data_IF_485487916530
#
_entry.id   IF_485487916530
#
_cell.length_a   1.000
_cell.length_b   1.000
_cell.length_c   1.000
_cell.angle_alpha   90.00
_cell.angle_beta   90.00
_cell.angle_gamma   90.00
#
_symmetry.space_group_name_H-M   'P 1'
#
loop_
_entity.id
_entity.type
_entity.pdbx_description
1 polymer ?
#
# COMPACT_ATOMS: atom_id res chain seq x y z
N UNK A 1 21.97 16.59 24.86
CA UNK A 1 21.36 15.44 24.35
C UNK A 1 21.68 15.31 22.79
N UNK A 2 22.93 14.51 22.57
CA UNK A 2 23.64 14.56 21.45
C UNK A 2 23.19 13.59 19.88
N UNK A 3 23.83 14.30 19.22
CA UNK A 3 23.87 13.86 17.49
C UNK A 3 24.23 12.45 17.20
N UNK A 4 24.56 11.35 18.22
CA UNK A 4 25.18 10.23 17.78
C UNK A 4 24.31 9.27 17.36
N UNK A 5 22.86 9.81 17.53
CA UNK A 5 22.15 8.45 16.85
C UNK A 5 21.07 8.40 15.35
N UNK A 6 22.07 9.19 14.50
CA UNK A 6 21.60 9.11 13.06
C UNK A 6 22.56 8.31 12.29
N UNK A 7 23.83 7.84 12.78
CA UNK A 7 24.68 6.86 12.04
C UNK A 7 24.32 5.01 12.23
N UNK A 8 23.18 5.10 12.86
CA UNK A 8 23.10 3.81 13.04
C UNK A 8 22.25 2.56 12.14
N UNK A 9 20.91 3.61 12.01
CA UNK A 9 19.88 3.15 10.87
C UNK A 9 20.08 3.27 9.77
N UNK A 10 20.76 3.80 9.05
CA UNK A 10 20.94 3.66 7.76
C UNK A 10 21.23 2.77 6.89
N UNK A 11 22.53 1.74 7.54
CA UNK A 11 22.90 0.84 7.17
C UNK A 11 22.38 -0.49 6.44
N UNK A 12 20.89 -0.83 7.11
CA UNK A 12 20.21 -1.67 7.24
C UNK A 12 19.17 -1.81 5.82
N UNK A 13 18.89 -0.33 5.16
CA UNK A 13 18.70 -0.56 3.86
C UNK A 13 19.20 0.05 3.30
N UNK A 14 20.32 0.03 3.27
CA UNK A 14 21.41 0.72 2.19
C UNK A 14 21.85 -0.99 1.48
N UNK A 15 21.72 -1.73 1.47
CA UNK A 15 22.38 -2.95 1.45
C UNK A 15 22.42 -3.41 -0.39
N UNK A 16 20.53 -3.44 -1.00
CA UNK A 16 20.60 -3.51 -1.86
C UNK A 16 20.54 -2.12 -2.56
N UNK A 17 20.98 -0.99 -2.70
CA UNK A 17 21.74 0.09 -3.56
C UNK A 17 23.01 0.25 -3.63
N UNK A 18 24.01 -1.12 -3.22
CA UNK A 18 25.25 -1.04 -3.23
C UNK A 18 25.99 -1.24 -4.78
N UNK A 19 25.18 -0.65 -5.65
CA UNK A 19 25.86 -0.85 -6.92
C UNK A 19 26.37 0.44 -7.67
N UNK A 20 26.08 1.85 -7.01
CA UNK A 20 26.09 2.91 -7.92
C UNK A 20 27.51 3.84 -6.82
N UNK A 21 28.69 4.05 -7.38
CA UNK A 21 29.71 4.78 -6.79
C UNK A 21 29.45 6.03 -5.99
N UNK A 22 29.56 6.49 -5.25
CA UNK A 22 29.07 7.60 -4.43
C UNK A 22 30.06 8.93 -4.95
N UNK A 23 29.92 9.89 -6.17
CA UNK A 23 30.16 10.77 -6.18
C UNK A 23 29.74 12.10 -5.98
N UNK A 24 30.15 12.23 -4.73
CA UNK A 24 29.94 13.89 -4.49
C UNK A 24 28.68 14.28 -4.17
N UNK A 25 27.86 14.37 -3.27
CA UNK A 25 26.75 15.29 -3.21
C UNK A 25 26.50 16.40 -2.35
N UNK A 26 27.76 17.14 -3.21
CA UNK A 26 27.69 18.86 -2.86
C UNK A 26 27.09 19.19 -3.86
N UNK A 27 25.42 19.75 -3.85
CA UNK A 27 25.05 20.06 -4.34
C UNK A 27 23.41 19.99 -3.38
N UNK A 28 22.73 21.33 -3.06
CA UNK A 28 21.11 20.73 -2.28
C UNK A 28 20.26 19.93 -3.61
N UNK A 29 20.23 18.62 -2.58
CA UNK A 29 20.27 16.88 -3.72
C UNK A 29 18.74 17.48 -4.56
N UNK A 30 18.83 17.01 -5.84
CA UNK A 30 17.72 17.07 -6.10
C UNK A 30 16.49 16.61 -5.78
N UNK A 31 15.45 16.87 -5.46
CA UNK A 31 14.28 16.05 -5.19
C UNK A 31 13.91 15.02 -5.62
N UNK A 32 13.32 13.61 -5.38
CA UNK A 32 13.04 13.05 -5.86
C UNK A 32 11.61 13.11 -6.35
N UNK A 33 11.28 13.22 -7.95
CA UNK A 33 9.84 13.38 -8.20
C UNK A 33 8.94 12.35 -7.79
N UNK A 34 7.54 12.53 -7.40
CA UNK A 34 6.57 11.65 -7.57
C UNK A 34 5.79 11.92 -7.88
N UNK A 35 4.70 10.37 -8.18
CA UNK A 35 3.22 11.64 -9.12
C UNK A 35 2.91 10.17 -7.96
N UNK A 36 1.38 10.52 -7.56
CA UNK A 36 0.75 9.68 -7.29
C UNK A 36 -0.46 9.15 -8.07
N UNK A 37 -1.14 8.07 -8.09
CA UNK A 37 -2.33 7.76 -8.34
C UNK A 37 -3.00 6.71 -7.74
N UNK A 38 -4.04 7.49 -7.74
CA UNK A 38 -5.26 7.13 -5.91
C UNK A 38 -5.02 7.91 -5.12
N UNK A 39 -5.60 8.97 -4.57
CA UNK A 39 -6.00 9.80 -3.93
C UNK A 39 -6.69 9.15 -2.58
N UNK A 40 -7.21 7.87 -2.22
CA UNK A 40 -7.79 7.22 -1.59
C UNK A 40 -6.98 7.43 -0.21
N UNK A 41 -7.49 6.87 0.91
CA UNK A 41 -6.87 6.76 2.55
C UNK A 41 -5.46 6.46 2.72
N UNK A 42 -5.15 5.48 1.97
CA UNK A 42 -4.00 5.11 1.77
C UNK A 42 -2.86 5.93 1.06
N UNK A 43 -3.29 6.42 -0.15
CA UNK A 43 -2.59 7.51 -0.69
C UNK A 43 -2.82 8.38 0.09
N UNK A 44 -3.49 9.24 0.13
CA UNK A 44 -3.44 10.68 1.02
C UNK A 44 -2.59 10.57 2.13
N UNK A 45 -3.13 9.90 3.26
CA UNK A 45 -2.58 9.10 4.61
C UNK A 45 -1.07 9.11 4.83
N UNK A 46 -0.84 7.43 4.16
CA UNK A 46 0.66 6.96 4.38
C UNK A 46 1.33 7.81 3.23
N UNK A 47 1.40 7.79 2.04
CA UNK A 47 2.03 8.26 0.90
C UNK A 47 1.88 9.41 0.57
N UNK A 48 1.11 10.16 1.35
CA UNK A 48 1.15 11.66 1.26
C UNK A 48 1.11 12.46 1.95
N UNK A 49 0.71 12.26 3.21
CA UNK A 49 0.92 13.45 4.52
C UNK A 49 2.20 12.90 5.07
N UNK A 50 2.09 11.46 5.24
CA UNK A 50 3.16 11.00 6.25
C UNK A 50 4.80 10.73 5.28
N UNK A 51 4.70 10.66 4.61
CA UNK A 51 5.68 11.00 3.55
C UNK A 51 6.40 12.26 3.37
N UNK A 52 5.26 13.11 3.32
CA UNK A 52 5.87 14.53 2.83
C UNK A 52 6.34 14.99 4.38
N UNK A 53 5.48 14.54 5.20
CA UNK A 53 6.11 15.00 7.10
C UNK A 53 7.55 14.80 7.37
N UNK A 54 7.88 13.49 6.39
CA UNK A 54 9.29 12.37 7.14
C UNK A 54 10.07 12.85 6.04
N UNK A 55 10.12 13.19 4.99
CA UNK A 55 10.76 13.28 3.52
C UNK A 55 10.62 14.47 2.67
N UNK A 56 10.41 15.60 2.79
CA UNK A 56 9.47 16.51 2.43
C UNK A 56 10.36 17.30 1.58
N UNK A 57 12.10 17.65 2.36
CA UNK A 57 12.90 17.91 2.09
C UNK A 57 14.16 17.10 0.87
N UNK A 58 13.93 15.66 0.73
CA UNK A 58 14.40 14.78 0.21
C UNK A 58 12.89 14.52 -1.43
N UNK A 59 11.92 14.61 -1.31
CA UNK A 59 11.26 14.69 -2.14
C UNK A 59 10.11 15.55 -2.46
N UNK A 60 9.15 15.24 -3.75
CA UNK A 60 8.84 16.28 -3.72
C UNK A 60 7.02 15.69 -5.13
N UNK A 61 6.14 15.78 -4.96
CA UNK A 61 4.62 15.87 -5.62
C UNK A 61 4.92 16.84 -6.80
N UNK A 62 5.13 16.02 -8.19
CA UNK A 62 4.79 16.74 -9.10
C UNK A 62 3.62 16.09 -10.24
N UNK A 63 2.46 15.44 -9.62
CA UNK A 63 1.37 15.07 -10.18
C UNK A 63 0.68 13.88 -9.11
N UNK A 64 -0.99 14.51 -9.05
CA UNK A 64 -2.00 13.93 -8.52
C UNK A 64 -2.76 13.00 -9.39
N UNK A 65 -3.53 12.28 -9.36
CA UNK A 65 -4.33 11.21 -10.13
C UNK A 65 -5.31 10.52 -9.47
N UNK A 66 -6.45 10.68 -9.91
CA UNK A 66 -7.66 10.43 -9.26
C UNK A 66 -8.63 10.46 -10.36
N UNK A 67 -9.90 9.44 -10.51
CA UNK A 67 -10.91 9.47 -11.08
C UNK A 67 -12.11 10.60 -10.92
N UNK A 68 -11.60 10.43 -9.07
CA UNK A 68 -12.83 11.28 -8.46
C UNK A 68 -12.00 12.67 -8.30
N UNK A 69 -12.66 13.74 -8.80
CA UNK A 69 -12.07 15.31 -8.60
C UNK A 69 -11.92 15.74 -7.67
N UNK A 70 -13.07 15.43 -6.76
CA UNK A 70 -13.14 16.03 -5.41
C UNK A 70 -12.48 15.41 -4.52
N UNK A 71 -12.11 14.72 -4.42
CA UNK A 71 -11.21 13.56 -3.76
C UNK A 71 -9.78 13.98 -4.21
N UNK A 72 -9.17 14.61 -5.15
CA UNK A 72 -8.23 14.98 -6.06
C UNK A 72 -7.89 16.30 -5.44
N UNK A 73 -9.09 17.10 -5.70
CA UNK A 73 -9.28 18.83 -4.87
C UNK A 73 -8.66 18.32 -3.66
N UNK A 74 -9.65 17.92 -2.32
CA UNK A 74 -9.14 17.47 -1.34
C UNK A 74 -7.74 17.46 -0.83
N UNK A 75 -7.43 16.53 -1.68
CA UNK A 75 -6.10 15.72 -0.88
C UNK A 75 -5.01 16.67 -1.10
N UNK A 76 -4.73 17.18 -2.66
CA UNK A 76 -3.99 18.68 -3.01
C UNK A 76 -3.93 19.41 -2.24
N UNK A 77 -4.64 20.02 -1.27
CA UNK A 77 -4.66 21.40 0.14
C UNK A 77 -4.49 20.64 1.19
N UNK A 78 -4.92 19.78 1.26
CA UNK A 78 -4.79 18.38 2.62
C UNK A 78 -3.61 18.60 2.65
N UNK A 79 -2.74 18.12 1.34
CA UNK A 79 -1.09 18.02 1.47
C UNK A 79 -0.54 19.66 1.56
N UNK A 80 -0.79 20.38 0.87
CA UNK A 80 -0.30 21.52 0.62
C UNK A 80 0.57 21.22 -0.70
N UNK A 81 0.26 20.85 -1.74
CA UNK A 81 0.96 20.86 -2.60
C UNK A 81 1.17 21.22 -3.65
N UNK A 82 1.64 21.75 -4.72
CA UNK A 82 1.15 22.83 -5.86
C UNK A 82 1.21 22.44 -7.28
N UNK A 83 1.03 21.19 -7.34
CA UNK A 83 1.37 20.52 -8.34
C UNK A 83 -0.03 20.54 -9.18
N UNK A 84 0.17 19.63 -10.54
CA UNK A 84 -1.32 19.60 -11.51
C UNK A 84 -1.74 18.50 -10.52
N UNK A 85 -2.99 18.42 -11.16
CA UNK A 85 -4.04 17.66 -10.83
C UNK A 85 -4.70 16.59 -12.68
N UNK A 86 -4.48 15.21 -12.29
CA UNK A 86 -5.48 14.51 -13.59
C UNK A 86 -6.00 13.61 -13.16
N UNK A 87 -7.47 13.47 -14.32
CA UNK A 87 -8.45 12.71 -13.73
C UNK A 87 -7.43 11.28 -14.72
N UNK A 88 -6.44 11.30 -15.29
CA UNK A 88 -5.77 10.14 -15.67
C UNK A 88 -4.44 10.05 -15.56
N UNK A 89 -3.81 9.03 -15.27
CA UNK A 89 -2.32 8.46 -15.14
C UNK A 89 -1.51 8.66 -16.52
N UNK A 90 -1.97 8.58 -17.87
CA UNK A 90 -1.81 8.62 -19.01
C UNK A 90 -1.53 10.54 -18.83
N UNK A 91 -2.26 11.25 -19.08
CA UNK A 91 -2.19 12.59 -18.90
C UNK A 91 -1.48 12.78 -18.44
N UNK A 92 -0.96 12.86 -16.65
CA UNK A 92 -0.10 13.09 -15.97
C UNK A 92 1.24 12.55 -16.61
N UNK A 93 1.31 11.25 -16.90
CA UNK A 93 2.63 10.85 -17.41
C UNK A 93 3.45 11.61 -18.70
N UNK A 94 2.35 12.16 -19.44
CA UNK A 94 2.57 12.92 -20.35
C UNK A 94 2.80 14.31 -20.49
N UNK A 95 2.50 15.14 -18.99
CA UNK A 95 3.13 16.22 -18.54
C UNK A 95 3.94 16.42 -17.74
N UNK A 96 4.12 15.12 -17.28
CA UNK A 96 5.09 15.18 -15.90
C UNK A 96 6.23 13.85 -16.27
N UNK A 97 7.42 13.91 -15.58
CA UNK A 97 8.43 13.28 -15.46
C UNK A 97 8.67 12.95 -13.95
N UNK A 98 8.12 12.43 -13.79
CA UNK A 98 8.59 11.52 -12.05
C UNK A 98 9.48 10.44 -12.61
N UNK A 99 10.64 10.17 -11.12
CA UNK A 99 11.25 9.31 -10.58
C UNK A 99 10.30 8.47 -10.46
N UNK A 100 9.39 8.51 -9.89
CA UNK A 100 8.55 7.20 -9.52
C UNK A 100 7.15 7.39 -9.14
N UNK A 101 6.49 6.47 -9.87
CA UNK A 101 4.84 6.78 -9.55
C UNK A 101 4.15 5.46 -8.62
N UNK A 102 3.74 6.17 -7.28
CA UNK A 102 2.96 5.55 -6.44
C UNK A 102 1.76 5.22 -6.62
N UNK A 103 1.37 3.86 -6.86
CA UNK A 103 0.01 3.63 -7.12
C UNK A 103 -0.43 2.87 -5.57
N UNK A 104 -1.19 3.59 -5.55
CA UNK A 104 -2.38 3.44 -4.08
C UNK A 104 -4.09 3.28 -4.42
N UNK A 105 -4.62 2.69 -5.57
CA UNK A 105 -5.76 2.38 -6.13
C UNK A 105 -6.36 1.14 -5.54
N UNK A 106 -7.26 0.64 -6.26
CA UNK A 106 -8.28 -0.89 -5.75
C UNK A 106 -7.43 -1.77 -6.27
N UNK A 107 -6.98 -2.93 -5.31
CA UNK A 107 -5.94 -4.02 -5.46
C UNK A 107 -5.88 -4.47 -7.14
N UNK A 108 -7.03 -4.59 -7.07
CA UNK A 108 -7.64 -5.52 -8.86
C UNK A 108 -7.03 -4.90 -9.98
N UNK A 109 -6.36 -3.53 -9.68
CA UNK A 109 -6.38 -2.32 -10.57
C UNK A 109 -4.79 -1.74 -10.68
N UNK A 110 -4.34 -2.57 -9.34
CA UNK A 110 -2.70 -1.95 -9.86
C UNK A 110 -2.00 -2.94 -10.34
N UNK A 111 -1.85 -3.67 -11.71
CA UNK A 111 -1.51 -3.77 -12.06
C UNK A 111 -1.53 -3.54 -13.42
N UNK A 112 -2.38 -2.93 -13.88
CA UNK A 112 -2.99 -1.80 -15.08
C UNK A 112 -1.96 -0.40 -15.07
N UNK A 113 -2.14 0.27 -13.89
CA UNK A 113 -1.19 0.93 -13.56
C UNK A 113 -0.10 0.49 -13.58
N UNK A 114 0.88 -0.31 -12.58
CA UNK A 114 1.89 -0.52 -12.79
C UNK A 114 2.54 -1.21 -13.77
N UNK A 115 2.46 -1.70 -14.80
CA UNK A 115 2.31 -2.51 -16.33
C UNK A 115 2.54 -1.06 -17.24
N UNK A 116 1.26 0.04 -17.60
CA UNK A 116 1.67 0.92 -18.25
C UNK A 116 2.70 2.13 -17.59
N UNK A 117 3.02 2.29 -16.69
CA UNK A 117 4.21 3.29 -15.87
C UNK A 117 5.65 2.66 -16.57
N UNK A 118 5.77 0.81 -15.89
CA UNK A 118 7.21 0.57 -16.31
C UNK A 118 7.08 0.49 -17.80
N UNK A 119 5.80 0.58 -18.72
CA UNK A 119 5.70 0.46 -20.21
C UNK A 119 6.61 1.58 -20.67
N UNK A 120 5.80 3.02 -19.37
CA UNK A 120 6.28 4.41 -20.41
C UNK A 120 8.06 4.57 -20.01
N UNK A 121 8.25 3.73 -19.12
CA UNK A 121 9.86 3.51 -18.65
C UNK A 121 10.22 4.46 -17.20
N UNK A 122 8.94 4.14 -16.29
CA UNK A 122 9.13 5.01 -14.99
C UNK A 122 9.35 3.82 -14.07
N UNK A 123 9.91 4.15 -12.89
CA UNK A 123 9.62 3.70 -11.68
C UNK A 123 8.40 3.64 -11.16
N UNK A 124 7.86 2.34 -10.45
CA UNK A 124 6.69 2.01 -9.41
C UNK A 124 6.82 2.04 -8.04
N UNK A 125 6.19 2.56 -7.34
CA UNK A 125 5.70 2.32 -6.17
C UNK A 125 4.48 2.00 -5.65
N UNK A 126 4.35 0.46 -4.97
CA UNK A 126 2.62 0.26 -5.05
C UNK A 126 2.89 -0.33 -3.62
N UNK A 127 1.31 0.04 -3.32
CA UNK A 127 0.69 -0.83 -1.94
C UNK A 127 0.44 -2.15 -2.13
N UNK A 128 0.21 -2.79 -1.08
CA UNK A 128 0.27 -4.45 -1.34
C UNK A 128 -1.01 -4.48 -0.95
N UNK A 129 -1.58 -5.77 -1.73
CA UNK A 129 -0.85 -6.72 -2.27
C UNK A 129 -1.03 -6.37 -3.61
N UNK A 130 0.80 -6.75 -4.29
CA UNK A 130 1.13 -6.66 -5.66
C UNK A 130 0.10 -6.63 -6.36
N UNK A 131 -1.02 -7.41 -6.38
CA UNK A 131 -2.42 -7.15 -7.25
C UNK A 131 -2.79 -8.65 -6.82
N UNK A 132 -4.20 -9.23 -7.41
CA UNK A 132 -5.05 -10.06 -6.77
C UNK A 132 -4.99 -11.30 -7.13
N UNK A 133 -4.04 -11.71 -8.37
CA UNK A 133 -4.01 -13.32 -8.98
C UNK A 133 -2.77 -13.22 -9.47
N UNK A 134 -2.34 -14.43 -9.83
CA UNK A 134 -1.22 -14.61 -10.58
C UNK A 134 -0.65 -14.43 -12.03
N UNK A 135 -2.01 -14.15 -12.65
CA UNK A 135 -1.85 -13.83 -14.18
C UNK A 135 -1.57 -12.46 -14.31
N UNK A 136 -2.28 -11.60 -13.56
CA UNK A 136 -1.55 -10.06 -13.14
C UNK A 136 -0.26 -10.01 -12.43
N UNK A 137 0.06 -10.75 -11.38
CA UNK A 137 1.36 -10.82 -10.84
C UNK A 137 2.69 -11.26 -12.49
N UNK A 138 2.30 -11.75 -13.30
CA UNK A 138 3.34 -12.35 -13.97
C UNK A 138 3.31 -11.07 -14.98
N UNK A 139 1.96 -10.48 -15.70
CA UNK A 139 2.18 -9.38 -16.11
C UNK A 139 2.64 -8.21 -15.85
N UNK A 140 3.13 -7.79 -14.20
CA UNK A 140 3.66 -6.80 -13.75
C UNK A 140 5.38 -7.31 -13.86
N UNK A 141 5.96 -8.91 -13.94
CA UNK A 141 7.32 -8.44 -13.65
C UNK A 141 7.68 -9.33 -14.89
N UNK A 142 6.71 -9.26 -15.54
CA UNK A 142 7.15 -9.67 -17.11
C UNK A 142 7.30 -7.67 -17.97
N UNK A 143 6.34 -7.00 -17.80
CA UNK A 143 6.67 -5.35 -17.64
C UNK A 143 8.07 -4.99 -16.97
N UNK A 144 8.49 -5.42 -15.64
CA UNK A 144 9.71 -4.90 -14.91
C UNK A 144 11.01 -5.29 -16.16
N UNK A 145 10.63 -6.61 -16.17
CA UNK A 145 11.72 -7.30 -17.07
C UNK A 145 12.19 -6.37 -18.42
N UNK A 146 10.75 -6.39 -19.63
CA UNK A 146 11.25 -5.73 -20.42
C UNK A 146 11.15 -4.40 -20.69
N UNK A 147 10.96 -3.45 -19.53
CA UNK A 147 11.25 -2.04 -19.44
C UNK A 147 12.74 -1.87 -18.70
N UNK A 148 12.93 -2.47 -17.94
CA UNK A 148 14.22 -2.49 -17.18
C UNK A 148 13.99 -1.39 -15.88
N UNK A 149 12.93 -1.06 -15.97
CA UNK A 149 12.54 -0.68 -14.83
C UNK A 149 11.86 -1.00 -13.19
N UNK A 150 12.04 -0.91 -12.36
CA UNK A 150 11.17 -1.40 -11.41
C UNK A 150 9.92 -0.85 -10.73
N UNK A 151 9.68 -2.54 -10.09
CA UNK A 151 8.50 -2.02 -9.32
C UNK A 151 8.88 -2.44 -7.90
N UNK A 152 8.37 -1.96 -6.82
CA UNK A 152 8.65 -1.91 -5.24
C UNK A 152 7.30 -2.15 -4.80
N UNK A 153 7.28 -3.04 -4.22
CA UNK A 153 6.17 -3.18 -3.11
C UNK A 153 5.98 -3.20 -2.00
N UNK A 154 5.21 -2.26 -1.02
CA UNK A 154 5.39 -1.61 0.21
C UNK A 154 5.28 -2.51 1.10
N UNK A 155 5.76 -3.57 1.25
CA UNK A 155 5.71 -4.33 2.77
C UNK A 155 6.28 -3.74 4.12
N UNK A 156 5.23 -2.55 4.51
CA UNK A 156 5.80 -2.07 5.41
C UNK A 156 6.29 -2.74 6.60
N UNK A 157 6.11 -4.25 6.98
CA UNK A 157 6.16 -4.53 7.69
C UNK A 157 8.00 -5.61 8.41
N UNK A 158 8.12 -5.50 7.22
CA UNK A 158 9.60 -5.13 6.63
C UNK A 158 10.75 -4.14 7.48
N UNK A 159 10.31 -2.95 7.39
CA UNK A 159 10.64 -2.22 8.06
C UNK A 159 10.73 -1.72 9.64
N UNK A 160 9.76 -2.71 10.22
CA UNK A 160 9.48 -2.23 11.51
C UNK A 160 10.91 -2.81 12.76
N UNK A 161 10.86 -1.99 13.52
CA UNK A 161 12.45 -2.34 14.45
C UNK A 161 12.39 -3.62 14.88
N UNK A 162 10.91 -4.06 15.63
CA UNK A 162 10.84 -5.63 16.41
C UNK A 162 11.29 -7.00 14.85
N UNK A 163 10.54 -6.27 13.77
CA UNK A 163 10.50 -7.52 12.69
C UNK A 163 12.29 -7.49 11.72
N UNK A 164 12.87 -6.32 11.49
CA UNK A 164 14.01 -6.21 11.84
C UNK A 164 15.21 -7.00 12.64
N UNK A 165 14.91 -6.97 13.95
CA UNK A 165 15.22 -7.59 15.20
C UNK A 165 15.51 -8.98 15.23
N UNK A 166 14.31 -9.22 14.69
CA UNK A 166 13.77 -10.82 14.52
C UNK A 166 14.88 -11.37 13.03
N UNK A 167 14.67 -10.78 12.19
CA UNK A 167 15.37 -11.13 11.13
C UNK A 167 16.85 -11.52 11.35
N UNK A 168 17.66 -10.48 11.90
CA UNK A 168 18.95 -10.42 12.07
C UNK A 168 19.53 -11.06 12.98
N UNK A 169 18.33 -11.76 14.13
CA UNK A 169 18.64 -12.71 15.39
C UNK A 169 18.63 -14.07 14.17
N UNK A 170 17.37 -14.40 13.48
CA UNK A 170 17.55 -15.27 12.95
C UNK A 170 19.30 -16.05 12.06
N UNK A 171 19.27 -14.70 10.68
CA UNK A 171 20.03 -14.83 10.70
C UNK A 171 21.82 -14.73 10.67
N UNK A 172 21.80 -14.67 12.34
CA UNK A 172 22.74 -14.92 13.03
C UNK A 172 22.64 -16.56 13.47
N UNK A 173 22.09 -17.23 13.24
CA UNK A 173 21.58 -18.29 13.73
C UNK A 173 21.45 -18.17 15.54
N UNK A 174 20.60 -17.85 15.90
CA UNK A 174 20.40 -17.17 17.42
C UNK A 174 19.87 -18.52 17.78
N UNK A 175 19.10 -18.95 17.14
CA UNK A 175 18.19 -19.73 17.73
C UNK A 175 18.65 -21.20 17.00
N UNK A 176 19.86 -21.44 16.32
CA UNK A 176 20.06 -22.85 15.55
C UNK A 176 19.40 -22.78 14.32
N UNK A 177 19.00 -24.28 13.76
CA UNK A 177 18.43 -24.73 12.63
C UNK A 177 16.81 -24.59 12.97
N UNK A 178 16.49 -23.42 12.00
CA UNK A 178 14.50 -23.81 11.91
C UNK A 178 14.27 -24.98 12.12
N UNK A 179 13.22 -25.66 12.51
CA UNK A 179 12.89 -27.05 12.36
C UNK A 179 11.68 -26.60 12.18
N UNK A 180 10.25 -25.87 12.72
CA UNK A 180 8.60 -25.30 12.51
C UNK A 180 8.72 -23.70 13.00
N UNK A 181 8.25 -23.54 12.23
CA UNK A 181 6.97 -21.95 12.84
C UNK A 181 5.72 -22.53 13.14
N UNK A 182 5.31 -21.64 14.25
CA UNK A 182 3.96 -21.45 14.37
C UNK A 182 3.69 -19.70 14.21
N UNK A 183 3.01 -19.28 13.52
CA UNK A 183 2.80 -18.06 13.28
C UNK A 183 0.99 -18.06 13.37
N UNK A 184 0.48 -17.76 14.42
CA UNK A 184 -1.00 -17.08 14.42
C UNK A 184 -1.28 -15.62 14.54
N UNK A 185 -1.87 -15.45 13.89
CA UNK A 185 -2.77 -13.74 13.54
C UNK A 185 -3.77 -13.26 14.04
N UNK A 186 -4.23 -12.96 14.73
CA UNK A 186 -6.06 -12.62 15.35
C UNK A 186 -5.95 -10.97 15.66
N UNK A 187 -7.21 -10.97 14.13
CA UNK A 187 -8.07 -9.31 14.21
C UNK A 187 -8.89 -9.45 15.06
N UNK A 188 -9.04 -8.49 15.81
CA UNK A 188 -10.10 -7.92 16.32
C UNK A 188 -11.44 -7.49 15.58
N UNK A 189 -12.35 -7.62 16.01
CA UNK A 189 -14.06 -7.02 15.43
C UNK A 189 -13.75 -5.88 14.80
N UNK A 190 -13.34 -5.06 14.97
CA UNK A 190 -12.91 -3.36 14.27
C UNK A 190 -12.11 -3.51 12.92
N UNK A 191 -10.84 -4.08 13.07
CA UNK A 191 -10.32 -4.28 11.83
C UNK A 191 -10.20 -5.37 11.02
N UNK A 192 -11.17 -6.33 11.59
CA UNK A 192 -11.32 -7.11 10.59
C UNK A 192 -12.70 -7.20 9.78
N UNK A 193 -13.44 -6.89 10.62
CA UNK A 193 -15.03 -5.78 9.72
C UNK A 193 -14.42 -4.91 8.38
N UNK A 194 -13.25 -4.26 8.65
CA UNK A 194 -12.68 -3.07 7.60
C UNK A 194 -12.57 -4.36 6.35
N UNK A 195 -12.60 -5.27 5.71
CA UNK A 195 -12.13 -6.00 5.25
C UNK A 195 -13.45 -6.60 4.17
N UNK A 196 -14.45 -6.28 5.33
CA UNK A 196 -15.57 -6.78 4.72
C UNK A 196 -17.10 -5.60 4.22
N UNK A 197 -16.69 -4.39 4.71
CA UNK A 197 -17.39 -3.56 5.04
C UNK A 197 -17.62 -2.64 3.08
N UNK A 198 -16.29 -2.77 2.30
CA UNK A 198 -16.47 -1.97 1.13
C UNK A 198 -16.07 -2.67 0.22
N UNK A 199 -15.51 -2.51 -0.95
CA UNK A 199 -14.89 -2.84 -1.81
C UNK A 199 -13.89 -4.31 -1.63
N UNK A 200 -12.87 -3.58 -0.63
CA UNK A 200 -11.95 -4.79 -0.01
C UNK A 200 -12.82 -6.36 0.47
N UNK A 201 -13.91 -6.16 0.73
CA UNK A 201 -14.83 -7.61 1.00
C UNK A 201 -15.45 -8.22 -0.83
N UNK A 202 -15.05 -7.65 -1.67
CA UNK A 202 -16.04 -7.86 -2.80
C UNK A 202 -14.61 -8.65 -3.66
N UNK A 203 -14.58 -9.90 -3.96
CA UNK A 203 -13.63 -10.33 -4.62
C UNK A 203 -12.86 -9.89 -5.71
N UNK A 204 -13.99 -9.53 -6.16
CA UNK A 204 -13.18 -9.12 -7.71
C UNK A 204 -12.39 -7.99 -7.63
N UNK A 205 -12.48 -7.08 -6.55
CA UNK A 205 -11.09 -6.07 -6.28
C UNK A 205 -10.71 -6.37 -5.58
N UNK A 206 -10.43 -7.02 -3.99
CA UNK A 206 -9.42 -6.82 -3.18
C UNK A 206 -8.96 -8.27 -3.08
N UNK A 207 -9.49 -9.33 -3.72
CA UNK A 207 -9.31 -11.00 -3.62
C UNK A 207 -9.85 -11.16 -2.76
N UNK A 208 -9.06 -12.60 -2.36
CA UNK A 208 -9.35 -13.15 -1.44
C UNK A 208 -8.71 -12.52 0.48
N UNK A 209 -9.36 -12.51 1.49
CA UNK A 209 -8.75 -12.14 2.62
C UNK A 209 -6.95 -12.58 3.00
N UNK A 210 -6.94 -13.85 2.16
CA UNK A 210 -5.37 -14.10 2.33
C UNK A 210 -4.65 -13.45 1.16
N UNK A 211 -4.76 -12.78 0.27
CA UNK A 211 -4.54 -11.95 -1.14
C UNK A 211 -4.21 -10.12 -0.27
N UNK A 212 -5.27 -9.54 0.35
CA UNK A 212 -5.50 -8.60 1.14
C UNK A 212 -5.11 -8.48 1.93
N UNK A 213 -4.96 -9.16 3.24
CA UNK A 213 -4.07 -9.14 4.02
C UNK A 213 -3.18 -10.02 4.32
N UNK A 214 -3.63 -11.51 4.22
CA UNK A 214 -2.40 -12.02 4.36
C UNK A 214 -1.30 -12.40 3.79
N UNK A 215 -1.02 -11.46 2.96
CA UNK A 215 0.31 -11.36 1.63
C UNK A 215 1.37 -10.73 2.78
N UNK A 216 1.05 -9.88 4.06
CA UNK A 216 1.90 -8.91 4.58
C UNK A 216 2.57 -10.86 5.70
N UNK A 217 1.70 -11.63 5.81
CA UNK A 217 1.95 -12.57 6.87
C UNK A 217 3.21 -13.72 6.12
N UNK A 218 3.18 -13.91 4.97
CA UNK A 218 3.15 -14.85 4.48
C UNK A 218 4.64 -14.03 3.84
N UNK A 219 4.31 -12.92 3.49
CA UNK A 219 5.82 -12.03 3.10
C UNK A 219 7.08 -12.02 4.15
N UNK A 220 6.50 -12.05 5.63
CA UNK A 220 7.39 -11.76 6.53
C UNK A 220 7.66 -12.67 6.91
N UNK A 221 6.71 -14.21 7.18
CA UNK A 221 7.68 -15.68 7.45
C UNK A 221 8.53 -15.78 6.52
N UNK A 222 7.93 -15.65 4.86
CA UNK A 222 9.54 -16.13 3.98
C UNK A 222 10.52 -15.19 4.26
N UNK A 223 10.55 -13.88 4.37
CA UNK A 223 11.46 -13.08 4.60
C UNK A 223 12.28 -13.30 5.72
N UNK A 224 11.90 -13.73 7.42
CA UNK A 224 12.30 -14.04 8.12
C UNK A 224 13.04 -15.04 8.17
N UNK A 225 12.82 -16.19 7.40
CA UNK A 225 13.27 -17.52 6.90
C UNK A 225 14.00 -17.38 6.22
N UNK A 226 14.30 -16.32 5.11
CA UNK A 226 14.59 -16.64 3.86
C UNK A 226 15.11 -17.56 3.25
N UNK A 227 13.49 -18.03 3.27
CA UNK A 227 13.23 -19.64 2.00
C UNK A 227 11.30 -19.26 1.67
N UNK A 228 11.64 -19.95 0.84
CA UNK A 228 10.59 -20.32 -0.52
C UNK A 228 9.96 -21.31 0.34
N UNK A 229 8.38 -21.71 0.18
CA UNK A 229 7.34 -22.48 0.19
C UNK A 229 7.29 -23.32 -1.06
N UNK A 230 7.65 -24.93 -0.72
CA UNK A 230 7.76 -26.28 -1.77
C UNK A 230 6.72 -26.33 -1.82
N UNK A 231 5.56 -26.17 -0.97
CA UNK A 231 4.12 -26.77 -1.17
C UNK A 231 3.73 -26.14 -0.12
N UNK A 232 2.12 -26.31 -0.42
CA UNK A 232 1.21 -24.86 0.70
C UNK A 232 -0.47 -25.84 0.68
N UNK A 233 -0.87 -26.13 1.69
CA UNK A 233 -2.52 -27.02 2.15
C UNK A 233 -3.03 -26.01 3.36
N UNK A 234 -3.66 -25.23 2.52
CA UNK A 234 -4.77 -24.68 3.32
C UNK A 234 -5.98 -24.63 3.45
N UNK A 235 -6.87 -24.28 4.49
CA UNK A 235 -8.00 -24.06 4.74
C UNK A 235 -8.39 -22.92 5.29
N UNK A 236 -10.29 -22.54 5.10
CA UNK A 236 -11.06 -21.84 4.84
C UNK A 236 -12.08 -21.80 5.26
N UNK A 237 -13.32 -20.96 6.14
CA UNK A 237 -14.10 -20.76 6.19
C UNK A 237 -14.51 -19.42 6.62
N UNK A 238 -16.02 -18.79 5.68
CA UNK A 238 -16.34 -17.08 6.08
C UNK A 238 -17.35 -17.95 7.40
N UNK A 239 -16.57 -17.55 8.94
CA UNK A 239 -17.82 -18.24 9.64
C UNK A 239 -18.30 -16.92 10.72
N UNK A 240 -17.66 -15.26 10.55
CA UNK A 240 -18.14 -14.59 11.18
C UNK A 240 -19.00 -13.65 10.46
N UNK A 241 -18.71 -13.27 9.02
CA UNK A 241 -19.39 -11.54 8.46
C UNK A 241 -20.26 -12.09 7.61
N UNK A 242 -20.92 -11.13 7.26
CA UNK A 242 -21.55 -11.34 5.50
C UNK A 242 -22.86 -12.26 6.42
N UNK A 243 -23.00 -13.45 4.89
CA UNK A 243 -24.15 -14.11 5.07
C UNK A 243 -24.17 -14.77 6.32
N UNK A 244 -23.56 -15.11 7.06
CA UNK A 244 -23.58 -15.95 8.25
C UNK A 244 -24.38 -15.55 9.69
N UNK A 245 -24.41 -13.94 9.37
CA UNK A 245 -25.39 -13.18 10.49
C UNK A 245 -26.60 -13.30 9.96
N UNK A 246 -27.73 -13.65 11.21
CA UNK A 246 -29.11 -13.17 10.70
C UNK A 246 -29.88 -12.15 9.80
N UNK A 247 -28.58 -10.89 10.10
CA UNK A 247 -29.17 -9.91 9.13
C UNK A 247 -28.30 -9.44 8.76
N UNK A 248 -28.05 -8.70 7.57
CA UNK A 248 -27.43 -7.98 6.63
C UNK A 248 -27.71 -6.79 6.15
N UNK A 249 -26.67 -5.74 5.71
CA UNK A 249 -27.07 -4.49 4.53
C UNK A 249 -25.79 -4.96 4.04
N UNK A 250 -26.49 -3.95 2.77
CA UNK A 250 -25.27 -3.68 1.64
C UNK A 250 -24.16 -2.63 1.91
N UNK A 251 -24.63 -1.98 2.93
CA UNK A 251 -23.28 -0.59 3.19
C UNK A 251 -24.11 -0.33 4.74
N UNK A 252 -23.18 0.30 4.81
CA UNK A 252 -23.35 1.02 6.57
C UNK A 252 -23.96 2.18 6.33
N UNK A 253 -23.51 3.12 5.70
CA UNK A 253 -24.60 4.31 5.10
C UNK A 253 -26.13 4.17 4.58
N UNK A 254 -27.12 4.59 5.89
CA UNK A 254 -28.27 4.29 5.23
C UNK A 254 -28.78 2.79 5.72
N UNK A 255 -28.03 1.96 6.61
CA UNK A 255 -28.32 0.43 6.81
C UNK A 255 -29.44 0.54 8.11
N UNK A 256 -30.33 -0.14 7.82
CA UNK A 256 -31.53 -0.82 8.72
C UNK A 256 -31.15 -1.23 9.50
N UNK A 257 -29.96 -1.93 9.92
CA UNK A 257 -29.79 -2.19 10.92
C UNK A 257 -28.66 -2.20 12.20
N UNK A 258 -28.58 -0.37 11.45
CA UNK A 258 -27.07 -0.03 12.44
C UNK A 258 -27.43 -0.02 14.10
N UNK A 259 -28.55 0.11 14.70
CA UNK A 259 -28.66 -0.11 15.94
C UNK A 259 -28.38 -1.71 16.92
N UNK A 260 -28.23 -2.69 15.77
CA UNK A 260 -28.06 -3.70 16.10
C UNK A 260 -27.07 -4.49 15.69
N UNK A 261 -26.56 -3.89 14.51
CA UNK A 261 -25.15 -4.39 13.89
C UNK A 261 -23.80 -4.49 14.80
N UNK A 262 -23.06 -5.13 15.34
CA UNK A 262 -22.15 -4.75 15.92
C UNK A 262 -20.80 -4.26 15.14
N UNK A 263 -20.86 -4.72 13.85
CA UNK A 263 -19.99 -4.47 13.04
C UNK A 263 -20.31 -2.84 12.17
N UNK A 264 -21.12 -2.37 12.95
CA UNK A 264 -21.83 -0.81 12.20
C UNK A 264 -20.81 0.25 12.03
N UNK A 265 -20.05 0.76 11.32
CA UNK A 265 -19.05 1.92 10.97
C UNK A 265 -20.07 3.05 10.00
N UNK A 266 -20.07 3.78 11.70
CA UNK A 266 -20.06 5.78 11.32
C UNK A 266 -18.94 6.51 10.33
N UNK A 267 -19.04 6.37 9.26
CA UNK A 267 -17.87 6.72 8.67
C UNK A 267 -18.30 8.81 9.02
N UNK A 268 -19.17 9.35 9.26
CA UNK A 268 -19.64 10.57 9.13
C UNK A 268 -18.91 10.87 11.12
N UNK A 269 -18.36 10.09 11.76
CA UNK A 269 -17.79 10.48 12.80
C UNK A 269 -16.13 11.27 12.28
N UNK A 270 -16.08 10.76 11.51
CA UNK A 270 -14.41 11.50 11.03
C UNK A 270 -14.57 11.98 9.75
N UNK A 271 -14.01 13.46 10.42
CA UNK A 271 -14.45 14.62 9.48
C UNK A 271 -13.53 14.39 8.23
N UNK A 272 -12.23 13.81 8.02
CA UNK A 272 -11.37 13.30 6.94
C UNK A 272 -11.82 12.23 5.52
N UNK A 273 -12.35 11.55 6.64
CA UNK A 273 -13.02 10.08 6.00
C UNK A 273 -14.88 11.00 5.33
N UNK A 274 -15.38 12.17 6.01
CA UNK A 274 -16.61 12.57 5.46
C UNK A 274 -15.77 13.40 4.16
N UNK A 275 -14.80 14.68 4.16
CA UNK A 275 -14.11 15.05 3.55
C UNK A 275 -13.47 14.03 1.74
N UNK A 276 -12.89 13.13 2.20
CA UNK A 276 -12.63 12.13 1.61
C UNK A 276 -13.81 11.38 0.41
N UNK A 277 -14.78 11.04 1.32
CA UNK A 277 -15.12 9.98 0.87
C UNK A 277 -16.76 10.19 0.59
N UNK A 278 -17.67 10.58 1.99
CA UNK A 278 -18.88 11.14 1.84
C UNK A 278 -19.14 12.32 0.84
N UNK A 279 -18.44 13.55 1.46
CA UNK A 279 -18.46 14.74 -0.02
C UNK A 279 -18.27 14.14 -1.12
N UNK A 280 -17.81 13.10 -1.86
CA UNK A 280 -17.36 12.84 -2.71
C UNK A 280 -17.71 11.43 -3.55
N UNK A 281 -18.64 10.80 -2.94
CA UNK A 281 -19.68 9.65 -2.86
C UNK A 281 -20.48 10.13 -4.42
N UNK A 282 -20.86 11.07 -5.24
CA UNK A 282 -21.40 11.40 -6.27
C UNK A 282 -20.48 11.06 -7.92
N UNK A 283 -19.37 10.91 -7.40
CA UNK A 283 -17.82 10.95 -8.44
C UNK A 283 -17.79 9.41 -8.65
N UNK A 284 -17.89 8.40 -7.97
CA UNK A 284 -17.65 7.04 -7.73
C UNK A 284 -18.30 6.03 -6.93
N UNK A 285 -19.19 6.04 -6.24
CA UNK A 285 -19.96 5.13 -5.64
C UNK A 285 -19.24 4.50 -4.47
N UNK A 286 -17.97 4.99 -3.72
CA UNK A 286 -17.21 4.47 -3.13
C UNK A 286 -17.94 3.92 -1.30
N UNK A 287 -18.58 4.46 -0.89
CA UNK A 287 -19.40 3.70 0.00
C UNK A 287 -20.66 3.06 -0.04
#
# INVERSE_FOLDING_TARGET
>A
MERRNFLGYTAAAGASLLLHPFESFASPAEKIKLVMVGTGHRGSGFWGKELLKNFGEAVEFIGLSDINPGRLNYVKEMLGVNCPMFSTMDEMLKQTRPDYVIVTTVDATHDEFIVKALDKGFNVITEKPMTTDEVKCRRILDAEKRSGKKVIVAFNYRHSVHNMQVKELLAKKRVGKITSVDFSWYLNVYHGADYFRRWHGLTAKGGSLWVHKATHHFDLLNWWLNSEPVEVSAYGSLDLYGKNNSFRGTKCRGCAYKDQCKFYWDITKDQRLVDLYVNNEQHDGYI
#
